data_IF_446380369445
#
_entry.id   IF_446380369445
#
_cell.length_a   1.000
_cell.length_b   1.000
_cell.length_c   1.000
_cell.angle_alpha   90.00
_cell.angle_beta   90.00
_cell.angle_gamma   90.00
#
_symmetry.space_group_name_H-M   'P 1'
#
loop_
_entity.id
_entity.type
_entity.pdbx_description
1 polymer ?
#
# COMPACT_ATOMS: atom_id res chain seq x y z
N UNK A 1 2.84 -9.07 -9.53
CA UNK A 1 4.15 -8.60 -9.48
C UNK A 1 4.46 -8.33 -7.59
N UNK A 2 3.68 -7.57 -7.30
CA UNK A 2 3.42 -7.49 -5.68
C UNK A 2 3.37 -8.43 -4.97
N UNK A 3 2.56 -9.33 -4.90
CA UNK A 3 1.85 -10.88 -4.35
C UNK A 3 3.63 -11.61 -4.62
N UNK A 4 4.26 -11.50 -5.76
CA UNK A 4 5.18 -12.86 -5.95
C UNK A 4 6.54 -11.59 -5.04
N UNK A 5 6.76 -10.77 -4.80
CA UNK A 5 7.54 -9.94 -4.43
C UNK A 5 7.64 -9.91 -2.87
N UNK A 6 5.98 -10.25 -2.44
CA UNK A 6 6.04 -10.20 -0.61
C UNK A 6 6.40 -11.64 -0.50
N UNK A 7 6.10 -12.97 -1.30
CA UNK A 7 6.60 -14.19 -1.05
C UNK A 7 7.55 -14.25 -1.35
N UNK A 8 8.19 -13.68 -2.00
CA UNK A 8 9.89 -14.10 -2.42
C UNK A 8 10.72 -12.80 -1.19
N UNK A 9 10.01 -11.99 -0.35
CA UNK A 9 10.60 -11.72 0.63
C UNK A 9 11.43 -12.16 1.63
N UNK A 10 12.09 -11.53 2.66
CA UNK A 10 12.66 -12.38 3.66
C UNK A 10 11.86 -13.24 4.63
N UNK A 11 10.90 -12.83 5.01
CA UNK A 11 9.63 -13.48 5.64
C UNK A 11 9.24 -14.82 5.23
N UNK A 12 9.39 -15.15 4.03
CA UNK A 12 9.23 -16.70 3.10
C UNK A 12 10.05 -17.37 3.59
N UNK A 13 11.22 -17.50 4.28
CA UNK A 13 11.91 -18.47 4.91
C UNK A 13 13.61 -17.95 5.25
N UNK A 14 14.06 -18.44 6.22
CA UNK A 14 15.33 -17.90 6.70
C UNK A 14 16.57 -19.00 5.30
N UNK A 15 16.46 -19.67 4.92
CA UNK A 15 16.95 -19.85 3.67
C UNK A 15 16.36 -19.24 2.60
N UNK A 16 17.51 -18.28 1.49
CA UNK A 16 17.18 -17.88 0.45
C UNK A 16 16.74 -18.88 -0.96
N UNK A 17 17.43 -19.74 -0.66
CA UNK A 17 17.71 -21.05 -1.76
C UNK A 17 16.21 -21.55 -1.90
N UNK A 18 15.03 -21.65 -1.06
CA UNK A 18 13.91 -22.45 -0.91
C UNK A 18 12.50 -21.48 -0.91
N UNK A 19 12.99 -19.91 -1.26
CA UNK A 19 12.08 -19.01 -1.25
C UNK A 19 11.45 -19.09 -2.18
N UNK A 20 11.23 -19.88 -3.52
CA UNK A 20 10.63 -20.02 -4.52
C UNK A 20 9.16 -20.76 -4.05
N UNK A 21 9.14 -21.72 -3.25
CA UNK A 21 8.51 -22.55 -2.68
C UNK A 21 6.95 -22.22 -2.45
N UNK A 22 7.42 -21.20 -1.79
CA UNK A 22 6.59 -19.77 -1.15
C UNK A 22 5.63 -19.01 -2.61
N UNK A 23 6.04 -19.03 -3.97
CA UNK A 23 5.63 -17.98 -4.58
C UNK A 23 5.01 -18.97 -5.46
N UNK A 24 5.57 -20.66 -5.19
CA UNK A 24 4.96 -21.63 -6.59
C UNK A 24 3.81 -22.04 -5.52
N UNK A 25 3.89 -21.80 -4.36
CA UNK A 25 2.62 -22.30 -3.60
C UNK A 25 1.53 -21.66 -3.38
N UNK A 26 1.83 -20.16 -3.40
CA UNK A 26 0.82 -18.98 -3.59
C UNK A 26 0.45 -19.21 -5.40
N UNK A 27 1.07 -19.42 -6.04
CA UNK A 27 0.52 -19.79 -7.55
C UNK A 27 -0.50 -21.01 -7.63
N UNK A 28 0.04 -21.69 -6.94
CA UNK A 28 -0.65 -23.17 -7.80
C UNK A 28 -2.04 -22.54 -6.69
N UNK A 29 -2.32 -22.05 -5.33
CA UNK A 29 -3.65 -21.89 -4.95
C UNK A 29 -4.34 -20.48 -5.57
N UNK A 30 -3.46 -19.84 -6.25
CA UNK A 30 -4.56 -18.35 -7.08
C UNK A 30 -4.73 -19.55 -8.37
N UNK A 31 -4.45 -20.29 -8.61
CA UNK A 31 -4.91 -21.25 -10.09
C UNK A 31 -6.03 -21.95 -9.28
N UNK A 32 -5.91 -22.96 -8.56
CA UNK A 32 -6.63 -23.59 -7.93
C UNK A 32 -8.30 -22.56 -7.62
N UNK A 33 -8.25 -21.28 -7.33
CA UNK A 33 -8.93 -20.41 -6.75
C UNK A 33 -9.61 -19.51 -8.29
N UNK A 34 -8.83 -19.51 -8.88
CA UNK A 34 -8.90 -19.36 -10.48
C UNK A 34 -9.95 -20.30 -11.04
N UNK A 35 -9.65 -21.32 -10.63
CA UNK A 35 -10.78 -22.58 -11.27
C UNK A 35 -12.08 -22.50 -10.57
N UNK A 36 -12.43 -22.31 -9.37
CA UNK A 36 -13.67 -21.42 -8.83
C UNK A 36 -14.10 -20.14 -9.21
N UNK A 37 -13.55 -19.48 -10.30
CA UNK A 37 -14.21 -18.42 -10.52
C UNK A 37 -15.29 -18.63 -11.62
N UNK A 38 -15.74 -19.46 -12.12
CA UNK A 38 -16.98 -19.56 -13.03
C UNK A 38 -18.42 -19.81 -12.12
N UNK A 39 -18.04 -20.62 -10.79
CA UNK A 39 -18.78 -20.87 -9.83
C UNK A 39 -19.57 -19.74 -9.38
N UNK A 40 -18.22 -18.89 -8.73
CA UNK A 40 -18.28 -17.92 -8.24
C UNK A 40 -19.32 -16.34 -9.29
N UNK A 41 -18.60 -16.17 -10.56
CA UNK A 41 -19.39 -15.70 -11.37
C UNK A 41 -20.94 -16.06 -11.53
N UNK A 42 -21.26 -16.97 -11.74
CA UNK A 42 -22.79 -17.47 -11.81
C UNK A 42 -23.33 -17.39 -10.62
N UNK A 43 -23.42 -17.17 -9.18
CA UNK A 43 -23.82 -16.31 -8.01
C UNK A 43 -23.96 -14.71 -8.33
N UNK A 44 -22.77 -14.26 -8.45
CA UNK A 44 -22.98 -12.91 -8.92
C UNK A 44 -23.63 -12.35 -9.59
N UNK A 45 -23.69 -13.10 -10.68
CA UNK A 45 -24.61 -13.07 -11.97
C UNK A 45 -26.04 -13.04 -11.57
N UNK A 46 -26.30 -14.10 -10.55
CA UNK A 46 -27.67 -14.50 -10.29
C UNK A 46 -28.09 -13.77 -9.35
N UNK A 47 -27.40 -12.75 -8.66
CA UNK A 47 -27.77 -11.44 -7.30
C UNK A 47 -27.77 -10.13 -7.67
N UNK A 48 -28.69 -9.31 -7.67
CA UNK A 48 -28.65 -7.80 -7.65
C UNK A 48 -27.66 -6.92 -8.03
N UNK A 49 -27.45 -6.53 -8.54
CA UNK A 49 -25.93 -5.42 -8.74
C UNK A 49 -25.45 -4.83 -7.73
N UNK A 50 -26.78 -4.02 -7.08
CA UNK A 50 -26.47 -3.10 -6.13
C UNK A 50 -25.85 -4.26 -4.68
N UNK A 51 -26.27 -6.05 -4.50
CA UNK A 51 -25.61 -6.36 -3.73
C UNK A 51 -24.29 -6.49 -3.20
N UNK A 52 -24.09 -6.51 -5.03
CA UNK A 52 -22.46 -7.07 -5.56
C UNK A 52 -21.76 -5.56 -4.97
N UNK A 53 -21.75 -4.71 -5.94
CA UNK A 53 -21.15 -3.15 -5.40
C UNK A 53 -21.24 -2.73 -3.94
N UNK A 54 -21.86 -3.26 -3.06
CA UNK A 54 -22.01 -3.22 -1.76
C UNK A 54 -21.56 -4.30 -0.77
N UNK A 55 -21.20 -5.29 -1.66
CA UNK A 55 -19.86 -6.02 -0.95
C UNK A 55 -18.85 -5.78 -0.93
N UNK A 56 -18.76 -5.43 -2.70
CA UNK A 56 -17.14 -4.92 -2.87
C UNK A 56 -16.37 -4.03 -2.18
N UNK A 57 -17.32 -2.57 -1.81
CA UNK A 57 -17.39 -1.90 -1.17
C UNK A 57 -16.57 -2.02 0.03
N UNK A 58 -17.68 -2.66 0.83
CA UNK A 58 -17.74 -3.53 2.18
C UNK A 58 -16.32 -4.32 1.98
N UNK A 59 -15.74 -5.15 1.58
CA UNK A 59 -14.19 -5.79 1.23
C UNK A 59 -13.23 -4.47 0.84
N UNK A 60 -13.22 -3.66 0.65
CA UNK A 60 -12.37 -2.42 0.09
C UNK A 60 -12.07 -1.62 1.79
N UNK A 61 -12.75 -1.62 2.25
CA UNK A 61 -13.18 -0.52 3.38
C UNK A 61 -11.64 -1.36 4.33
N UNK A 62 -11.66 -2.73 4.77
CA UNK A 62 -10.47 -3.21 5.17
C UNK A 62 -9.46 -3.25 4.90
N UNK A 63 -8.78 -3.17 3.85
CA UNK A 63 -7.73 -3.13 3.06
C UNK A 63 -7.43 -1.38 3.22
N UNK A 64 -8.70 -0.51 2.64
CA UNK A 64 -8.13 1.47 2.96
C UNK A 64 -7.83 1.51 4.38
N UNK A 65 -8.77 0.57 5.47
CA UNK A 65 -8.20 1.59 7.08
C UNK A 65 -6.89 0.91 7.13
N UNK A 66 -6.46 -0.55 6.84
CA UNK A 66 -4.61 -0.96 6.93
C UNK A 66 -3.78 0.04 6.23
N UNK A 67 -4.41 0.41 5.12
CA UNK A 67 -3.06 1.22 4.27
C UNK A 67 -3.25 3.08 4.94
N UNK A 68 -4.57 3.40 5.56
CA UNK A 68 -4.47 4.72 5.97
C UNK A 68 -4.01 4.39 7.30
N UNK A 69 -4.11 3.45 8.08
CA UNK A 69 -3.22 3.33 9.09
C UNK A 69 -1.83 3.38 9.52
N UNK A 70 -1.07 2.92 8.25
CA UNK A 70 -0.16 2.51 8.18
C UNK A 70 0.15 4.30 7.66
N UNK A 71 0.14 4.90 6.93
CA UNK A 71 0.10 6.08 6.15
C UNK A 71 0.22 6.90 7.15
N UNK A 72 -0.64 7.20 8.25
CA UNK A 72 -0.36 8.06 9.39
C UNK A 72 0.63 7.77 10.61
N UNK A 73 0.39 6.07 10.93
CA UNK A 73 1.50 5.84 11.39
C UNK A 73 2.93 6.84 11.63
N UNK A 74 3.45 7.95 10.61
CA UNK A 74 4.47 8.60 10.38
C UNK A 74 5.06 9.20 11.17
N UNK A 75 5.86 8.99 11.85
CA UNK A 75 6.58 9.64 13.52
C UNK A 75 5.77 10.97 14.28
N UNK A 76 5.03 10.38 15.20
CA UNK A 76 4.55 11.70 16.09
C UNK A 76 5.19 12.88 16.43
N UNK A 77 5.21 13.67 15.75
CA UNK A 77 5.97 15.11 16.10
C UNK A 77 5.87 15.70 14.66
N UNK A 78 5.78 15.44 13.59
CA UNK A 78 6.04 16.35 12.49
C UNK A 78 4.84 16.54 11.59
N UNK A 79 4.04 17.47 11.67
CA UNK A 79 2.81 17.73 11.39
C UNK A 79 2.86 18.05 10.04
N UNK A 80 4.15 18.23 8.83
CA UNK A 80 4.11 17.99 8.07
C UNK A 80 4.00 16.26 7.40
N UNK A 81 4.43 15.39 8.04
CA UNK A 81 4.34 13.59 7.60
C UNK A 81 3.04 13.41 6.90
N UNK A 82 2.10 13.84 7.62
CA UNK A 82 0.52 14.08 7.39
C UNK A 82 0.11 14.49 5.95
N UNK A 83 0.98 15.58 5.35
CA UNK A 83 0.41 16.06 4.37
C UNK A 83 0.69 14.65 3.19
N UNK A 84 1.83 14.19 3.23
CA UNK A 84 1.84 13.17 1.96
C UNK A 84 0.72 12.41 1.72
N UNK A 85 0.39 11.43 2.51
CA UNK A 85 -0.85 10.46 2.60
C UNK A 85 -2.34 10.81 2.37
N UNK A 86 -2.41 12.50 3.30
CA UNK A 86 -3.60 13.02 2.30
C UNK A 86 -3.96 13.63 1.12
N UNK A 87 -2.90 14.38 0.78
CA UNK A 87 -2.38 14.65 -0.60
C UNK A 87 -2.90 13.45 -1.49
N UNK A 88 -1.94 12.34 -1.28
CA UNK A 88 -2.22 10.87 -2.28
C UNK A 88 -3.84 10.63 -1.66
N UNK A 89 -4.45 10.37 -0.92
CA UNK A 89 -5.28 9.90 -0.78
C UNK A 89 -6.51 11.12 -1.67
N UNK A 90 -6.52 12.82 -1.51
CA UNK A 90 -7.25 13.12 -2.38
C UNK A 90 -7.30 13.03 -3.90
N UNK A 91 -5.99 13.42 -3.73
CA UNK A 91 -5.83 13.04 -5.02
C UNK A 91 -6.02 11.63 -6.38
N UNK A 92 -5.97 10.57 -5.40
CA UNK A 92 -6.67 9.13 -5.56
C UNK A 92 -8.35 9.14 -6.06
N UNK A 93 -8.67 9.47 -5.38
CA UNK A 93 -10.09 10.05 -4.55
C UNK A 93 -10.95 11.10 -5.41
N UNK A 94 -10.49 11.60 -6.46
CA UNK A 94 -10.72 12.92 -6.74
C UNK A 94 -11.10 11.98 -8.20
N UNK A 95 -10.89 10.91 -8.83
CA UNK A 95 -10.71 10.43 -9.77
C UNK A 95 -10.28 11.27 -11.36
N UNK A 96 -9.84 12.20 -10.84
CA UNK A 96 -9.13 12.76 -12.29
C UNK A 96 -8.29 11.83 -13.39
N UNK A 97 -8.33 11.64 -14.34
CA UNK A 97 -7.90 10.90 -15.79
C UNK A 97 -7.03 11.92 -16.26
N UNK A 98 -5.39 11.55 -16.54
CA UNK A 98 -5.13 12.45 -17.05
C UNK A 98 -3.93 12.02 -18.07
N UNK A 99 -3.94 12.17 -19.51
CA UNK A 99 -3.33 11.32 -20.51
C UNK A 99 -3.80 9.55 -20.85
N UNK A 100 -4.71 9.23 -20.03
CA UNK A 100 -5.74 8.20 -20.00
C UNK A 100 -4.98 7.23 -18.87
N UNK A 101 -4.48 7.64 -17.83
CA UNK A 101 -4.04 7.50 -16.38
C UNK A 101 -4.77 7.93 -15.40
N UNK A 102 -5.39 6.91 -14.99
CA UNK A 102 -6.11 6.59 -13.57
C UNK A 102 -5.79 7.72 -12.38
N UNK A 103 -6.33 8.15 -11.43
CA UNK A 103 -5.79 8.81 -10.30
C UNK A 103 -5.19 8.49 -9.40
N UNK A 104 -5.36 7.28 -9.22
CA UNK A 104 -4.34 6.34 -8.36
C UNK A 104 -2.50 6.39 -9.04
N UNK A 105 -2.47 6.88 -10.09
CA UNK A 105 -1.10 6.59 -10.64
C UNK A 105 -0.57 7.78 -9.60
N UNK A 106 -1.26 8.77 -10.82
CA UNK A 106 -0.55 10.44 -10.54
C UNK A 106 -0.73 10.77 -8.59
N UNK A 107 -2.11 10.54 -8.16
CA UNK A 107 -1.79 10.26 -6.24
C UNK A 107 -0.87 9.69 -5.91
N UNK A 108 0.30 8.63 -6.22
CA UNK A 108 1.26 7.80 -5.76
C UNK A 108 2.48 8.48 -6.21
N UNK A 109 2.41 9.54 -7.59
CA UNK A 109 3.64 10.05 -8.05
C UNK A 109 3.83 11.58 -7.29
N UNK A 110 2.22 12.44 -6.85
CA UNK A 110 2.74 13.28 -6.36
C UNK A 110 2.83 13.34 -4.63
N UNK A 111 2.50 11.88 -4.33
CA UNK A 111 2.84 11.49 -2.97
C UNK A 111 4.35 11.22 -2.63
N UNK A 112 4.91 10.71 -3.51
CA UNK A 112 5.80 10.15 -3.39
C UNK A 112 7.41 11.45 -3.76
N UNK A 113 6.88 12.69 -4.20
CA UNK A 113 7.52 13.84 -5.03
C UNK A 113 7.81 14.38 -3.51
N UNK A 114 6.69 14.40 -3.07
CA UNK A 114 6.15 15.34 -1.92
C UNK A 114 6.83 14.65 -0.78
N UNK A 115 7.05 13.29 -0.56
CA UNK A 115 7.39 12.71 0.70
C UNK A 115 9.22 12.86 0.55
N UNK A 116 9.59 12.77 -0.83
CA UNK A 116 11.05 13.04 -1.25
C UNK A 116 11.39 14.56 -0.64
N UNK A 117 10.95 15.26 -0.77
CA UNK A 117 10.73 16.73 -0.65
C UNK A 117 10.79 17.25 0.49
N UNK A 118 9.77 16.32 1.17
CA UNK A 118 9.80 16.65 2.98
C UNK A 118 11.40 16.36 4.00
N UNK A 119 11.56 14.73 2.81
CA UNK A 119 12.75 14.10 3.72
C UNK A 119 14.12 14.98 3.70
N UNK A 120 14.49 15.68 2.16
CA UNK A 120 15.58 16.37 1.67
C UNK A 120 15.33 17.71 3.12
N UNK A 121 14.66 18.17 3.45
CA UNK A 121 14.02 19.39 4.00
C UNK A 121 14.33 18.65 5.80
N UNK A 122 14.09 17.79 6.10
CA UNK A 122 14.52 17.53 7.44
C UNK A 122 15.64 16.88 7.73
N UNK A 123 16.74 16.67 6.89
CA UNK A 123 18.61 16.40 6.94
C UNK A 123 19.07 17.39 7.51
N UNK A 124 19.24 18.24 8.61
CA UNK A 124 20.26 18.32 9.25
C UNK A 124 20.37 17.27 10.74
N UNK A 125 21.52 16.60 10.88
CA UNK A 125 22.17 16.30 11.80
C UNK A 125 23.20 16.79 12.18
N UNK A 126 22.82 17.20 13.61
CA UNK A 126 23.57 17.22 14.68
C UNK A 126 24.42 18.65 15.06
N UNK A 127 23.88 19.59 16.01
CA UNK A 127 24.50 20.15 17.03
C UNK A 127 24.87 19.47 18.26
N UNK A 128 26.15 18.73 18.28
CA UNK A 128 26.81 18.35 19.70
C UNK A 128 26.89 18.74 20.47
N UNK A 129 26.14 18.49 21.51
CA UNK A 129 26.01 19.13 22.87
C UNK A 129 27.35 18.15 23.91
N UNK A 130 28.73 18.79 23.02
CA UNK A 130 30.17 18.29 24.09
C UNK A 130 29.38 19.14 25.24
N UNK A 131 29.44 18.40 26.16
CA UNK A 131 29.12 18.74 27.84
C UNK A 131 30.91 18.22 28.13
N UNK A 132 31.72 19.63 28.10
CA UNK A 132 32.90 19.88 28.58
C UNK A 132 32.46 19.61 30.24
N UNK A 133 33.19 18.50 30.67
CA UNK A 133 32.99 17.81 32.21
C UNK A 133 34.31 19.16 32.66
N UNK A 134 33.53 19.99 33.32
CA UNK A 134 34.33 20.77 34.19
C UNK A 134 34.27 20.90 35.34
N UNK A 135 35.67 20.42 36.16
CA UNK A 135 36.14 20.28 37.35
C UNK A 135 35.40 21.12 38.49
#
# INVERSE_FOLDING_TARGET
>A
AVTAALTAGPDAGPDPARRWRASVANGAALVLLGLSAPAVTAVVTASPGLLVEAVAGLALLGSLGGALRTAVAGREGDGQALLAPLVVLAVSASGVTVAGVGSAFWGLLVGLGLHLLLRRRGGAPDGVGEEPDGR
#
